data_IF_200654534940
#
_entry.id   IF_200654534940
#
_cell.length_a   1.000
_cell.length_b   1.000
_cell.length_c   1.000
_cell.angle_alpha   90.00
_cell.angle_beta   90.00
_cell.angle_gamma   90.00
#
_symmetry.space_group_name_H-M   'P 1'
#
loop_
_entity.id
_entity.type
_entity.pdbx_description
1 polymer ?
#
# COMPACT_ATOMS: atom_id res chain seq x y z
N UNK A 1 -8.77 -32.55 22.65
CA UNK A 1 -7.17 -32.21 22.24
C UNK A 1 -7.54 -31.55 21.22
N UNK A 2 -6.74 -30.26 21.45
CA UNK A 2 -6.89 -28.50 20.37
C UNK A 2 -5.94 -29.55 19.05
N UNK A 3 -6.70 -29.06 17.62
CA UNK A 3 -6.28 -29.41 16.74
C UNK A 3 -5.81 -28.37 15.77
N UNK A 4 -4.38 -28.64 15.40
CA UNK A 4 -3.62 -27.06 14.93
C UNK A 4 -4.97 -26.50 13.20
N UNK A 5 -5.22 -25.55 13.12
CA UNK A 5 -5.68 -24.71 12.16
C UNK A 5 -5.36 -25.35 10.51
N UNK A 6 -5.97 -25.58 9.91
CA UNK A 6 -5.61 -26.05 8.32
C UNK A 6 -5.68 -24.31 7.64
N UNK A 7 -5.11 -23.88 7.40
CA UNK A 7 -5.39 -22.53 6.17
C UNK A 7 -3.80 -22.57 5.44
N UNK A 8 -3.97 -21.65 4.33
CA UNK A 8 -3.09 -21.43 3.35
C UNK A 8 -3.00 -19.89 3.03
N UNK A 9 -1.82 -19.03 3.18
CA UNK A 9 -1.76 -17.90 2.60
C UNK A 9 -0.91 -17.86 1.19
N UNK A 10 -0.84 -17.18 0.21
CA UNK A 10 -0.17 -17.38 -1.01
C UNK A 10 0.34 -16.14 -1.79
N UNK A 11 0.96 -16.05 -1.95
CA UNK A 11 1.04 -14.53 -2.94
C UNK A 11 0.05 -14.79 -4.13
N UNK A 12 -0.55 -13.56 -5.02
CA UNK A 12 -1.47 -13.74 -5.85
C UNK A 12 -1.09 -12.41 -6.79
N UNK A 13 -0.53 -12.60 -7.95
CA UNK A 13 -0.60 -11.01 -9.21
C UNK A 13 -2.20 -10.63 -8.71
N UNK A 14 -2.35 -9.48 -8.15
CA UNK A 14 -3.35 -8.39 -8.26
C UNK A 14 -3.46 -7.84 -9.28
N UNK A 15 -4.39 -7.29 -9.66
CA UNK A 15 -5.05 -6.11 -10.93
C UNK A 15 -4.25 -5.39 -10.06
N UNK A 16 -3.53 -4.41 -9.75
CA UNK A 16 -2.80 -3.43 -9.20
C UNK A 16 -3.61 -2.27 -8.88
N UNK A 17 -4.37 -2.06 -7.58
CA UNK A 17 -5.47 -1.51 -7.59
C UNK A 17 -5.90 -1.56 -5.54
N UNK A 18 -6.21 -0.42 -5.42
CA UNK A 18 -7.14 -0.31 -4.42
C UNK A 18 -8.67 -1.54 -4.80
N UNK A 19 -8.72 -2.09 -6.13
CA UNK A 19 -9.76 -3.06 -6.51
C UNK A 19 -10.68 -3.52 -5.96
N UNK A 20 -11.96 -3.16 -6.22
CA UNK A 20 -13.20 -3.75 -5.60
C UNK A 20 -14.13 -4.05 -6.83
N UNK A 21 -14.42 -5.30 -6.73
CA UNK A 21 -14.91 -6.33 -7.92
C UNK A 21 -16.55 -5.71 -7.38
N UNK A 22 -17.37 -5.79 -8.53
CA UNK A 22 -18.69 -5.87 -8.18
C UNK A 22 -19.36 -6.79 -6.64
N UNK A 23 -19.07 -8.03 -7.19
CA UNK A 23 -19.18 -8.71 -5.89
C UNK A 23 -18.93 -8.44 -4.08
N UNK A 24 -17.41 -7.51 -4.28
CA UNK A 24 -17.38 -6.63 -3.19
C UNK A 24 -18.09 -5.64 -2.36
N UNK A 25 -18.12 -4.89 -3.52
CA UNK A 25 -19.73 -3.96 -3.31
C UNK A 25 -20.99 -4.29 -3.02
N UNK A 26 -21.29 -4.90 -3.59
CA UNK A 26 -22.30 -6.00 -2.97
C UNK A 26 -22.20 -5.98 -1.55
N UNK A 27 -21.14 -6.96 -1.23
CA UNK A 27 -21.19 -6.98 0.29
C UNK A 27 -21.52 -6.09 1.33
N UNK A 28 -21.31 -4.74 0.85
CA UNK A 28 -21.27 -3.40 1.58
C UNK A 28 -22.69 -2.52 1.04
N UNK A 29 -23.53 -3.19 0.24
CA UNK A 29 -24.78 -2.49 0.03
C UNK A 29 -25.73 -3.29 1.41
N UNK A 30 -26.31 -2.35 2.16
CA UNK A 30 -27.52 -2.24 3.44
C UNK A 30 -28.90 -2.82 2.48
N UNK A 31 -29.13 -3.91 3.28
CA UNK A 31 -30.77 -4.84 2.74
C UNK A 31 -31.54 -3.76 2.15
N UNK A 32 -31.95 -2.71 2.78
CA UNK A 32 -32.79 -1.33 2.63
C UNK A 32 -32.15 -1.18 0.99
N UNK A 33 -30.78 -0.83 0.53
CA UNK A 33 -30.53 -0.42 -0.74
C UNK A 33 -30.63 -1.46 -1.33
N UNK A 34 -30.24 -2.93 -1.21
CA UNK A 34 -30.61 -4.01 -2.13
C UNK A 34 -32.12 -4.01 -2.46
N UNK A 35 -32.83 -4.15 -1.14
CA UNK A 35 -34.86 -3.83 -1.66
C UNK A 35 -35.01 -2.83 -3.12
N UNK A 36 -34.66 -1.53 -2.61
CA UNK A 36 -34.57 -0.73 -3.95
C UNK A 36 -34.68 -0.75 -4.72
N UNK A 37 -33.62 -2.28 -4.98
CA UNK A 37 -33.33 -3.00 -6.42
C UNK A 37 -34.09 -3.55 -6.78
N UNK A 38 -35.39 -4.01 -6.38
CA UNK A 38 -36.60 -5.16 -6.88
C UNK A 38 -36.09 -6.06 -6.51
N UNK A 39 -35.20 -6.49 -5.54
CA UNK A 39 -34.66 -7.74 -5.35
C UNK A 39 -35.32 -8.78 -4.95
N UNK A 40 -36.01 -9.83 -4.80
CA UNK A 40 -36.13 -10.81 -3.90
C UNK A 40 -35.10 -11.26 -2.53
N UNK A 41 -35.86 -11.03 -1.72
CA UNK A 41 -35.18 -10.52 0.23
C UNK A 41 -34.82 -11.89 0.45
N UNK A 42 -35.16 -13.42 0.01
CA UNK A 42 -34.92 -14.66 0.44
C UNK A 42 -33.37 -14.77 -0.28
N UNK A 43 -33.05 -14.94 -1.48
CA UNK A 43 -31.75 -14.70 -1.93
C UNK A 43 -30.89 -13.89 -1.42
N UNK A 44 -30.92 -12.45 -0.37
CA UNK A 44 -30.01 -12.24 0.31
C UNK A 44 -29.77 -12.66 2.27
N UNK A 45 -30.94 -12.83 2.06
CA UNK A 45 -30.73 -13.72 3.62
C UNK A 45 -29.82 -14.52 4.35
N UNK A 46 -29.37 -15.28 3.60
CA UNK A 46 -28.55 -16.42 3.67
C UNK A 46 -27.28 -16.14 3.56
N UNK A 47 -26.41 -15.30 2.94
CA UNK A 47 -25.56 -15.08 2.72
C UNK A 47 -24.67 -13.90 3.22
N UNK A 48 -25.16 -12.73 4.15
CA UNK A 48 -24.85 -11.18 4.89
C UNK A 48 -24.73 -11.48 6.38
N UNK A 49 -23.42 -12.20 6.68
CA UNK A 49 -23.24 -11.28 8.55
C UNK A 49 -23.64 -9.77 8.53
N UNK A 50 -24.93 -9.58 9.67
CA UNK A 50 -24.68 -7.97 8.64
C UNK A 50 -23.66 -7.15 10.18
N UNK A 51 -23.38 -7.50 11.17
CA UNK A 51 -21.97 -7.15 11.63
C UNK A 51 -20.82 -6.93 10.86
N UNK A 52 -20.35 -7.88 10.31
CA UNK A 52 -18.89 -7.73 9.10
C UNK A 52 -19.13 -6.82 8.02
N UNK A 53 -20.69 -6.74 7.71
CA UNK A 53 -21.28 -5.65 6.77
C UNK A 53 -20.98 -3.78 7.30
N UNK A 54 -21.09 -3.80 8.48
CA UNK A 54 -21.31 -2.40 8.96
C UNK A 54 -20.13 -2.14 9.40
N UNK A 55 -19.14 -2.94 10.02
CA UNK A 55 -17.95 -2.76 10.21
C UNK A 55 -16.90 -2.50 8.87
N UNK A 56 -16.75 -2.91 7.49
CA UNK A 56 -16.51 -2.65 6.45
C UNK A 56 -16.90 -1.44 5.66
N UNK A 57 -18.21 -0.73 5.49
CA UNK A 57 -19.12 0.38 5.37
C UNK A 57 -18.14 1.23 6.34
N UNK A 58 -17.82 1.07 7.39
CA UNK A 58 -17.56 2.46 8.21
C UNK A 58 -16.06 2.55 8.26
N UNK A 59 -15.32 1.31 8.13
CA UNK A 59 -13.97 1.10 7.75
C UNK A 59 -13.77 2.05 6.49
N UNK A 60 -14.84 1.77 5.32
CA UNK A 60 -14.56 2.95 3.99
C UNK A 60 -14.84 4.17 4.41
N UNK A 61 -15.87 4.80 4.66
CA UNK A 61 -16.40 5.63 5.73
C UNK A 61 -15.12 6.59 6.10
N UNK A 62 -14.81 6.04 6.90
CA UNK A 62 -13.70 6.88 7.81
C UNK A 62 -12.62 6.77 7.21
N UNK A 63 -11.85 6.25 6.27
CA UNK A 63 -11.02 5.97 5.49
C UNK A 63 -11.23 7.45 4.26
N UNK A 64 -12.15 7.34 4.28
CA UNK A 64 -12.60 8.78 2.91
C UNK A 64 -12.83 10.01 3.71
N UNK A 65 -13.02 9.77 5.34
CA UNK A 65 -13.59 11.18 6.04
C UNK A 65 -14.95 11.33 5.80
N UNK A 66 -15.55 10.71 5.32
CA UNK A 66 -17.19 10.79 4.86
C UNK A 66 -18.31 10.32 6.00
N UNK A 67 -19.49 10.16 6.25
CA UNK A 67 -20.50 9.86 7.13
C UNK A 67 -20.77 8.48 6.75
N UNK A 68 -21.03 7.40 7.77
CA UNK A 68 -21.54 5.58 6.97
C UNK A 68 -22.57 6.01 6.28
N UNK A 69 -23.49 6.60 6.54
CA UNK A 69 -24.87 7.30 5.45
C UNK A 69 -24.89 7.21 4.49
N UNK A 70 -23.61 8.66 4.30
CA UNK A 70 -23.24 9.11 2.91
C UNK A 70 -22.60 8.37 2.35
N UNK A 71 -21.66 7.13 2.96
CA UNK A 71 -20.97 6.03 1.72
C UNK A 71 -21.87 4.71 1.71
N UNK A 72 -23.16 4.40 2.55
CA UNK A 72 -24.32 3.60 2.48
C UNK A 72 -24.60 4.23 0.78
N UNK A 73 -25.47 5.36 1.07
CA UNK A 73 -26.43 5.57 -0.37
C UNK A 73 -25.05 6.12 -1.63
N UNK A 74 -24.01 6.28 -1.64
CA UNK A 74 -22.74 6.48 -2.85
C UNK A 74 -22.67 4.95 -3.28
N UNK A 75 -22.39 4.11 -2.37
CA UNK A 75 -22.28 2.63 -2.64
C UNK A 75 -23.42 2.15 -3.63
N UNK A 76 -24.86 2.53 -3.48
CA UNK A 76 -25.92 1.93 -3.91
C UNK A 76 -26.02 2.67 -5.43
N UNK A 77 -26.32 3.91 -5.20
CA UNK A 77 -26.31 4.78 -6.76
C UNK A 77 -25.14 4.11 -7.23
N UNK A 78 -23.84 4.02 -6.80
CA UNK A 78 -22.03 3.40 -7.84
C UNK A 78 -22.93 2.22 -8.31
N UNK A 79 -23.69 1.08 -7.72
CA UNK A 79 -24.00 -0.03 -7.55
C UNK A 79 -24.74 -0.02 -8.70
N UNK A 80 -26.11 0.84 -8.53
CA UNK A 80 -27.38 0.25 -9.29
C UNK A 80 -26.13 1.33 -11.24
N UNK A 81 -25.83 1.67 -10.79
CA UNK A 81 -24.66 2.56 -12.55
C UNK A 81 -23.95 1.33 -12.72
N UNK A 82 -23.52 0.85 -12.02
CA UNK A 82 -22.86 -0.46 -12.36
C UNK A 82 -23.26 -1.80 -12.91
N UNK A 83 -24.44 -2.04 -12.41
CA UNK A 83 -25.31 -3.03 -12.83
C UNK A 83 -26.01 -2.11 -14.36
N UNK A 84 -26.31 -1.41 -14.18
CA UNK A 84 -26.77 -0.64 -16.14
C UNK A 84 -25.54 -0.75 -17.42
N UNK A 85 -24.64 -0.72 -16.50
CA UNK A 85 -23.52 -1.08 -17.60
C UNK A 85 -23.03 -2.16 -18.09
N UNK A 86 -23.39 -3.24 -17.25
CA UNK A 86 -22.91 -4.74 -17.89
C UNK A 86 -24.44 -5.22 -17.94
N UNK A 87 -24.96 -4.85 -17.59
CA UNK A 87 -26.60 -5.70 -17.94
C UNK A 87 -27.85 -4.51 -17.81
N UNK A 88 -27.65 -3.69 -19.23
CA UNK A 88 -28.88 -2.40 -18.99
C UNK A 88 -30.42 -3.50 -19.11
N UNK A 89 -31.04 -2.60 -18.02
CA UNK A 89 -32.75 -2.84 -18.22
C UNK A 89 -32.89 -3.75 -17.06
N UNK A 90 -32.32 -4.75 -16.29
CA UNK A 90 -33.32 -6.10 -15.97
C UNK A 90 -31.87 -6.07 -14.70
N UNK A 91 -32.09 -5.78 -13.18
CA UNK A 91 -31.45 -5.89 -12.04
C UNK A 91 -30.97 -8.12 -12.00
N UNK A 92 -29.56 -8.01 -12.89
CA UNK A 92 -29.08 -9.62 -12.44
C UNK A 92 -28.40 -9.72 -11.66
N UNK A 93 -28.50 -9.97 -10.41
CA UNK A 93 -27.16 -10.20 -9.55
C UNK A 93 -26.69 -11.78 -9.25
N UNK A 94 -26.94 -12.68 -10.24
CA UNK A 94 -26.30 -13.59 -10.74
C UNK A 94 -25.29 -13.52 -11.56
N UNK A 95 -25.66 -13.18 -12.58
CA UNK A 95 -24.41 -11.98 -13.56
C UNK A 95 -23.56 -11.35 -12.80
N UNK A 96 -23.72 -10.31 -12.10
CA UNK A 96 -22.95 -9.74 -11.31
C UNK A 96 -22.18 -10.31 -10.29
N UNK A 97 -22.36 -11.27 -10.00
CA UNK A 97 -22.10 -12.17 -9.30
C UNK A 97 -20.79 -12.88 -9.74
N UNK A 98 -21.02 -13.32 -11.23
CA UNK A 98 -19.80 -13.85 -12.08
C UNK A 98 -19.31 -12.45 -12.56
N UNK A 99 -19.06 -11.40 -12.71
CA UNK A 99 -18.28 -10.41 -13.10
C UNK A 99 -17.22 -9.96 -12.32
N UNK A 100 -16.43 -9.64 -13.43
CA UNK A 100 -14.81 -10.28 -12.38
C UNK A 100 -14.17 -9.13 -12.56
N UNK A 101 -14.72 -7.99 -12.88
CA UNK A 101 -14.65 -6.82 -13.33
C UNK A 101 -13.98 -6.10 -11.88
N UNK A 102 -12.87 -4.61 -11.80
CA UNK A 102 -12.22 -4.22 -10.94
C UNK A 102 -12.93 -2.91 -11.10
N UNK A 103 -12.53 -2.54 -10.03
CA UNK A 103 -12.86 -0.89 -10.30
C UNK A 103 -12.11 -0.29 -8.89
N UNK A 104 -12.08 1.35 -8.99
CA UNK A 104 -11.46 1.93 -7.74
C UNK A 104 -12.01 2.96 -7.05
N UNK A 105 -12.74 1.95 -6.19
CA UNK A 105 -14.42 2.26 -5.41
C UNK A 105 -14.07 3.78 -5.29
N UNK A 106 -12.91 3.75 -4.00
CA UNK A 106 -12.32 4.91 -3.38
C UNK A 106 -12.05 6.59 -4.24
N UNK A 107 -11.49 6.16 -5.21
CA UNK A 107 -11.27 7.27 -5.97
C UNK A 107 -12.90 7.62 -7.22
N UNK A 108 -13.33 6.77 -7.55
CA UNK A 108 -15.06 6.91 -8.29
C UNK A 108 -15.79 7.54 -7.19
N UNK A 109 -15.97 7.35 -5.86
CA UNK A 109 -16.71 8.02 -5.01
C UNK A 109 -16.02 8.93 -4.57
N UNK A 110 -14.96 9.41 -4.34
CA UNK A 110 -14.15 10.57 -4.20
C UNK A 110 -14.46 11.88 -5.35
N UNK A 111 -14.32 11.58 -6.23
CA UNK A 111 -14.71 11.92 -7.64
C UNK A 111 -15.85 12.31 -7.78
N UNK A 112 -16.78 11.68 -7.67
CA UNK A 112 -18.40 12.16 -7.95
C UNK A 112 -18.28 13.15 -6.33
N UNK A 113 -18.50 12.58 -5.19
CA UNK A 113 -18.50 13.34 -4.15
C UNK A 113 -18.31 15.12 -4.12
N UNK A 114 -16.82 14.65 -5.05
CA UNK A 114 -15.91 16.35 -5.11
C UNK A 114 -16.38 16.97 -6.30
N UNK A 115 -17.10 16.23 -7.50
CA UNK A 115 -17.99 17.35 -8.29
C UNK A 115 -19.26 17.31 -8.19
N UNK A 116 -19.74 16.85 -7.66
CA UNK A 116 -21.33 16.62 -7.41
C UNK A 116 -22.05 18.29 -7.09
N UNK A 117 -20.93 19.49 -6.43
CA UNK A 117 -21.22 20.87 -6.77
C UNK A 117 -21.73 21.12 -8.11
N UNK A 118 -21.06 20.39 -9.45
CA UNK A 118 -21.23 20.73 -10.58
C UNK A 118 -21.71 19.57 -11.79
N UNK A 119 -22.61 18.56 -11.23
CA UNK A 119 -23.99 17.78 -11.68
C UNK A 119 -22.90 16.50 -12.46
N UNK A 120 -22.10 15.87 -12.21
CA UNK A 120 -21.73 15.07 -12.62
C UNK A 120 -22.23 13.56 -11.53
N UNK A 121 -22.75 13.04 -12.59
CA UNK A 121 -23.57 11.39 -12.36
C UNK A 121 -22.26 9.87 -11.94
N UNK A 122 -22.21 9.05 -11.57
CA UNK A 122 -21.59 7.90 -11.85
C UNK A 122 -21.31 7.42 -13.14
N UNK A 123 -22.95 7.58 -14.04
CA UNK A 123 -22.88 7.01 -15.20
C UNK A 123 -21.25 7.74 -15.91
N UNK A 124 -21.65 8.96 -15.66
CA UNK A 124 -20.68 9.54 -16.71
C UNK A 124 -18.81 8.94 -16.47
N UNK A 125 -18.82 8.91 -15.44
CA UNK A 125 -17.60 8.33 -14.31
C UNK A 125 -17.26 7.25 -15.23
N UNK A 126 -17.90 6.20 -14.85
CA UNK A 126 -18.12 5.26 -15.59
C UNK A 126 -17.80 4.69 -16.93
N UNK A 127 -18.62 5.40 -17.65
CA UNK A 127 -18.19 5.44 -19.24
C UNK A 127 -16.92 6.42 -19.90
N UNK A 128 -16.12 7.04 -18.56
CA UNK A 128 -14.94 7.59 -18.82
C UNK A 128 -13.92 6.74 -18.96
N UNK A 129 -13.55 5.82 -17.63
CA UNK A 129 -13.10 5.09 -16.12
C UNK A 129 -12.84 3.24 -16.65
N UNK A 130 -14.42 3.23 -17.33
CA UNK A 130 -14.47 1.61 -17.33
C UNK A 130 -14.77 0.77 -18.72
N UNK A 131 -13.83 0.10 -19.07
CA UNK A 131 -14.71 -0.92 -20.30
C UNK A 131 -15.28 -1.91 -20.11
N UNK A 132 -15.91 -2.54 -21.08
CA UNK A 132 -17.12 -3.36 -20.26
C UNK A 132 -16.33 -5.00 -20.43
N UNK A 133 -15.05 -4.83 -21.44
CA UNK A 133 -14.41 -5.59 -22.19
C UNK A 133 -12.94 -5.90 -21.24
N UNK A 134 -12.47 -4.98 -20.77
CA UNK A 134 -11.56 -4.39 -20.12
C UNK A 134 -11.67 -3.81 -18.90
N UNK A 135 -12.03 -4.71 -17.80
CA UNK A 135 -12.46 -3.53 -16.45
C UNK A 135 -11.41 -3.20 -15.99
N UNK A 136 -10.17 -2.48 -16.67
CA UNK A 136 -9.31 -1.86 -15.89
C UNK A 136 -9.54 0.09 -15.65
N UNK A 137 -9.32 0.31 -14.13
CA UNK A 137 -9.49 1.67 -14.28
C UNK A 137 -8.80 2.66 -15.01
N UNK A 138 -9.11 3.65 -15.26
CA UNK A 138 -8.69 4.51 -16.09
C UNK A 138 -8.11 5.84 -15.57
N UNK A 139 -7.12 6.33 -15.12
CA UNK A 139 -6.76 8.02 -14.58
C UNK A 139 -6.71 8.91 -15.49
N UNK A 140 -5.98 8.19 -16.84
CA UNK A 140 -5.46 8.97 -17.47
C UNK A 140 -5.83 8.51 -19.03
N UNK A 141 -6.00 9.24 -20.13
CA UNK A 141 -5.83 8.47 -21.40
C UNK A 141 -4.05 8.13 -21.24
N UNK A 142 -4.29 6.81 -22.24
CA UNK A 142 -2.91 6.46 -22.47
C UNK A 142 -1.52 7.49 -22.16
N UNK A 143 -0.56 7.53 -21.48
CA UNK A 143 0.58 8.45 -21.29
C UNK A 143 1.54 8.42 -22.60
N UNK A 144 1.81 9.23 -23.03
CA UNK A 144 3.23 9.07 -24.09
C UNK A 144 4.55 8.83 -23.64
N UNK A 145 4.59 8.12 -24.40
CA UNK A 145 6.03 6.79 -23.78
C UNK A 145 7.10 7.10 -24.96
N UNK A 146 7.95 7.88 -24.46
CA UNK A 146 9.10 8.03 -25.28
C UNK A 146 10.60 8.16 -24.57
N UNK A 147 11.48 8.14 -25.73
CA UNK A 147 13.22 8.75 -25.54
C UNK A 147 12.95 10.24 -26.21
N UNK A 148 13.91 11.29 -24.68
CA UNK A 148 14.74 12.34 -25.19
C UNK A 148 16.11 12.37 -25.95
N UNK A 149 16.38 13.75 -26.16
CA UNK A 149 17.30 13.77 -27.12
C UNK A 149 18.93 13.36 -26.53
N UNK A 150 18.94 13.04 -25.02
CA UNK A 150 19.89 12.10 -24.30
C UNK A 150 19.34 10.64 -24.42
N UNK A 151 18.53 9.99 -25.36
CA UNK A 151 18.29 8.92 -24.80
C UNK A 151 17.37 8.87 -23.79
N UNK A 152 16.87 9.45 -22.92
CA UNK A 152 16.36 9.30 -21.79
C UNK A 152 14.88 8.81 -21.41
N UNK A 153 14.54 7.74 -20.98
CA UNK A 153 13.27 7.41 -21.24
C UNK A 153 11.88 8.36 -20.30
N UNK A 154 11.24 9.10 -21.07
CA UNK A 154 10.51 10.08 -20.72
C UNK A 154 8.26 9.61 -20.79
N UNK A 155 8.08 9.90 -19.77
CA UNK A 155 6.51 9.17 -19.66
C UNK A 155 5.76 10.66 -19.24
N UNK A 156 5.17 10.94 -19.77
CA UNK A 156 4.09 12.35 -19.85
C UNK A 156 2.37 11.59 -19.94
N UNK A 157 1.92 12.53 -18.93
CA UNK A 157 0.59 12.41 -18.78
C UNK A 157 -0.87 12.15 -19.67
N UNK A 158 -1.50 11.37 -19.92
CA UNK A 158 -2.30 12.09 -20.73
C UNK A 158 -3.70 12.70 -20.14
N UNK A 159 -4.11 12.86 -21.41
CA UNK A 159 -5.35 13.79 -20.98
C UNK A 159 -6.39 13.03 -19.71
N UNK A 160 -6.32 13.70 -18.37
CA UNK A 160 -7.01 13.00 -17.09
C UNK A 160 -8.53 12.83 -17.30
N UNK A 161 -8.74 11.35 -16.72
CA UNK A 161 -10.07 10.60 -16.82
C UNK A 161 -10.59 10.38 -14.72
N UNK A 162 -9.57 10.24 -14.30
CA UNK A 162 -9.52 10.27 -12.72
C UNK A 162 -8.24 10.42 -12.50
N UNK A 163 -8.69 11.02 -10.97
CA UNK A 163 -7.63 11.04 -10.09
C UNK A 163 -7.38 10.39 -8.70
N UNK A 164 -6.22 9.73 -8.89
CA UNK A 164 -6.16 9.05 -7.47
C UNK A 164 -6.45 9.91 -5.72
N UNK A 165 -7.65 9.46 -5.44
CA UNK A 165 -7.96 10.52 -4.21
C UNK A 165 -8.38 9.66 -2.82
N UNK A 166 -8.37 9.87 -1.84
CA UNK A 166 -8.08 9.26 -0.75
C UNK A 166 -9.45 9.63 0.06
N UNK A 167 -9.70 11.25 0.05
CA UNK A 167 -10.63 11.91 0.20
C UNK A 167 -11.21 12.93 -0.43
N UNK A 168 -12.90 13.13 -0.84
CA UNK A 168 -13.20 14.31 -1.60
C UNK A 168 -12.93 15.49 -1.40
N UNK A 169 -12.02 16.05 -0.37
CA UNK A 169 -11.63 16.87 -0.04
C UNK A 169 -9.97 16.93 -1.13
N UNK A 170 -9.56 15.74 -1.79
CA UNK A 170 -8.01 15.83 -2.19
C UNK A 170 -8.43 16.54 -3.48
N UNK A 171 -9.60 17.03 -4.09
CA UNK A 171 -9.66 17.20 -4.85
C UNK A 171 -8.75 18.95 -5.42
N UNK A 172 -9.29 19.95 -4.29
CA UNK A 172 -8.53 20.87 -4.25
C UNK A 172 -7.22 20.63 -3.56
N UNK A 173 -6.63 19.95 -3.92
CA UNK A 173 -5.06 19.24 -4.02
C UNK A 173 -4.15 19.05 -4.88
N UNK A 174 -5.25 19.15 -6.19
CA UNK A 174 -4.58 18.41 -7.79
C UNK A 174 -3.86 19.85 -7.60
N UNK A 175 -2.47 19.67 -8.34
CA UNK A 175 -1.51 20.57 -8.29
C UNK A 175 -1.06 20.82 -9.82
N UNK A 176 -0.46 21.82 -10.80
CA UNK A 176 -0.08 21.46 -12.09
C UNK A 176 0.91 20.49 -12.29
N UNK A 177 1.58 20.19 -13.47
CA UNK A 177 2.32 18.60 -13.47
C UNK A 177 3.88 19.28 -13.25
N UNK A 178 4.39 18.13 -12.27
CA UNK A 178 5.66 18.50 -11.34
C UNK A 178 6.04 17.01 -12.46
N UNK A 179 7.67 17.24 -12.63
CA UNK A 179 8.74 17.06 -13.69
C UNK A 179 9.30 15.97 -12.39
N UNK A 180 9.30 14.48 -11.84
CA UNK A 180 9.97 13.59 -11.24
C UNK A 180 11.06 12.98 -12.42
N UNK A 181 12.24 12.82 -11.45
CA UNK A 181 13.44 11.65 -12.30
C UNK A 181 13.59 10.77 -11.44
N UNK A 182 13.32 9.62 -12.07
CA UNK A 182 13.38 8.35 -10.93
C UNK A 182 14.76 7.75 -11.40
N UNK A 183 15.85 7.74 -10.77
CA UNK A 183 17.34 7.72 -10.93
C UNK A 183 17.32 6.03 -10.65
N UNK A 184 17.89 5.31 -11.82
CA UNK A 184 18.48 4.11 -11.83
C UNK A 184 20.09 3.94 -12.18
N UNK A 185 20.84 4.16 -11.43
CA UNK A 185 22.66 4.47 -11.66
C UNK A 185 22.77 5.63 -12.34
N UNK A 186 23.32 5.34 -13.30
CA UNK A 186 23.80 6.39 -14.42
C UNK A 186 22.83 7.14 -15.31
N UNK A 187 21.60 7.07 -15.32
CA UNK A 187 20.44 6.85 -16.11
C UNK A 187 19.03 7.63 -15.19
N UNK A 188 17.99 7.78 -15.64
CA UNK A 188 17.01 8.42 -14.80
C UNK A 188 15.63 8.46 -16.06
N UNK A 189 14.53 7.71 -15.55
CA UNK A 189 12.82 8.05 -15.81
C UNK A 189 12.46 9.31 -15.59
N UNK A 190 12.30 10.07 -16.69
CA UNK A 190 11.47 11.39 -16.26
C UNK A 190 10.16 11.05 -16.43
N UNK A 191 9.40 11.41 -15.33
CA UNK A 191 7.65 11.61 -15.85
C UNK A 191 7.39 12.81 -15.18
N UNK A 192 6.37 13.19 -16.10
CA UNK A 192 6.13 14.52 -16.10
C UNK A 192 4.39 14.15 -16.00
N UNK A 193 3.76 14.86 -14.42
CA UNK A 193 2.26 14.55 -14.33
C UNK A 193 2.03 15.14 -13.45
N UNK A 194 0.86 15.75 -13.36
CA UNK A 194 -0.07 16.44 -12.25
C UNK A 194 -0.16 15.17 -10.86
N UNK A 195 -0.14 16.21 -10.12
CA UNK A 195 -0.37 15.62 -8.61
C UNK A 195 -1.78 15.77 -7.89
N UNK A 196 -1.81 14.59 -7.11
CA UNK A 196 -2.71 14.97 -6.28
C UNK A 196 -1.87 14.75 -4.59
N UNK A 197 -1.76 16.42 -4.25
CA UNK A 197 -0.93 16.81 -2.64
C UNK A 197 -1.72 16.04 -1.84
N UNK A 198 -1.12 15.47 -1.15
CA UNK A 198 -1.62 15.99 0.48
C UNK A 198 -0.05 15.98 1.31
N UNK A 199 -0.48 16.15 2.92
CA UNK A 199 0.28 17.03 3.74
C UNK A 199 2.01 16.02 3.44
N UNK A 200 1.96 14.93 3.67
CA UNK A 200 3.03 14.33 3.58
C UNK A 200 3.54 13.75 2.23
N UNK A 201 2.74 13.49 1.73
CA UNK A 201 3.13 12.28 0.06
C UNK A 201 2.26 13.24 -0.99
N UNK A 202 2.99 13.43 -2.63
CA UNK A 202 2.37 13.53 -3.39
C UNK A 202 2.11 12.15 -4.30
N UNK A 203 0.71 12.43 -4.36
CA UNK A 203 0.53 10.89 -5.41
C UNK A 203 0.62 11.26 -6.77
N UNK A 204 0.97 10.83 -7.60
CA UNK A 204 0.52 10.22 -9.38
C UNK A 204 0.16 9.16 -9.33
N UNK A 205 -0.90 9.01 -10.58
CA UNK A 205 -1.82 7.62 -11.08
C UNK A 205 -1.72 8.22 -12.06
N UNK A 206 -1.16 7.01 -13.07
CA UNK A 206 -1.13 7.75 -14.85
C UNK A 206 -1.13 6.12 -15.62
N UNK A 207 -2.04 6.17 -16.78
CA UNK A 207 -2.15 5.18 -17.28
C UNK A 207 -0.73 5.34 -18.29
N UNK A 208 -0.22 3.56 -19.03
CA UNK A 208 0.77 3.60 -20.15
C UNK A 208 -0.24 2.93 -20.79
N UNK A 209 0.23 3.02 -22.14
CA UNK A 209 -0.12 1.77 -23.20
C UNK A 209 0.63 0.81 -23.15
N UNK A 210 -0.07 -0.81 -22.71
CA UNK A 210 0.68 -1.90 -22.80
C UNK A 210 1.46 -2.48 -23.69
N UNK A 211 0.94 -1.71 -25.00
CA UNK A 211 1.39 -2.46 -26.98
C UNK A 211 2.46 -1.56 -26.93
N UNK A 212 2.91 -0.71 -25.92
CA UNK A 212 4.08 0.91 -26.27
C UNK A 212 5.52 -0.01 -26.68
N UNK A 213 6.06 -0.09 -27.52
CA UNK A 213 7.73 -0.41 -27.56
C UNK A 213 8.34 -0.21 -26.19
N UNK A 214 8.02 1.01 -25.78
CA UNK A 214 9.37 0.98 -24.97
C UNK A 214 8.86 0.97 -23.41
N UNK A 215 7.14 0.22 -23.35
CA UNK A 215 6.91 -0.07 -22.15
C UNK A 215 7.81 -1.40 -21.22
N UNK A 216 8.35 -1.99 -21.49
CA UNK A 216 9.85 -3.01 -21.18
C UNK A 216 10.62 -2.05 -20.56
N UNK A 217 11.08 -1.55 -21.32
CA UNK A 217 12.44 -0.20 -20.42
C UNK A 217 11.97 0.42 -19.34
N UNK A 218 10.17 0.79 -19.47
CA UNK A 218 9.70 1.51 -18.71
C UNK A 218 9.85 0.39 -17.04
N UNK A 219 9.90 -0.70 -17.52
CA UNK A 219 9.48 -1.84 -16.79
C UNK A 219 10.38 -1.74 -15.43
N UNK A 220 11.22 -1.78 -16.84
CA UNK A 220 13.02 -2.35 -16.09
C UNK A 220 13.48 -1.26 -14.96
N UNK A 221 13.56 0.08 -15.51
CA UNK A 221 13.59 1.47 -14.76
C UNK A 221 13.08 1.71 -14.03
N UNK A 222 11.60 1.65 -13.58
CA UNK A 222 10.86 1.97 -12.74
C UNK A 222 11.39 0.32 -11.59
N UNK A 223 11.31 -0.32 -11.71
CA UNK A 223 12.20 -1.78 -10.50
C UNK A 223 13.18 -1.61 -10.21
N UNK A 224 13.89 -0.96 -10.98
CA UNK A 224 15.45 -0.56 -10.85
C UNK A 224 15.54 0.71 -10.14
N UNK A 225 14.63 1.64 -9.84
CA UNK A 225 14.62 2.90 -9.11
C UNK A 225 15.05 3.06 -7.82
N UNK A 226 16.42 3.75 -7.55
CA UNK A 226 17.35 3.84 -6.54
C UNK A 226 16.34 4.72 -5.37
N UNK A 227 16.38 6.07 -6.02
CA UNK A 227 15.56 7.75 -5.44
C UNK A 227 15.17 8.50 -6.42
N UNK A 228 13.97 9.38 -6.19
CA UNK A 228 13.63 10.17 -6.61
C UNK A 228 14.32 11.47 -7.08
N UNK A 229 13.97 12.44 -7.66
CA UNK A 229 13.92 14.01 -7.67
C UNK A 229 13.23 14.55 -7.91
N UNK A 230 12.60 15.60 -7.44
CA UNK A 230 11.33 16.75 -7.92
C UNK A 230 11.40 18.11 -8.22
N UNK A 231 10.76 18.37 -8.83
CA UNK A 231 10.96 20.05 -9.14
C UNK A 231 12.04 20.19 -9.94
N UNK A 232 12.29 22.01 -9.77
CA UNK A 232 13.79 22.61 -10.69
C UNK A 232 14.79 22.46 -9.50
N UNK A 233 14.91 22.34 -8.26
CA UNK A 233 15.55 22.03 -7.21
C UNK A 233 16.30 20.66 -7.59
N UNK A 234 15.76 19.93 -8.08
CA UNK A 234 15.78 18.28 -7.71
C UNK A 234 15.68 17.85 -6.27
N UNK A 235 14.99 18.34 -5.75
CA UNK A 235 14.72 17.61 -4.18
C UNK A 235 14.70 16.19 -4.38
N UNK A 236 15.29 15.80 -3.49
CA UNK A 236 15.55 14.34 -3.25
C UNK A 236 14.18 14.01 -2.18
N UNK A 237 13.74 12.76 -2.52
CA UNK A 237 12.48 12.49 -1.64
C UNK A 237 12.61 10.54 -1.62
N UNK A 238 11.93 10.25 -0.46
CA UNK A 238 11.68 8.54 -0.51
C UNK A 238 10.52 8.40 -1.25
N UNK A 239 10.31 7.59 -1.76
CA UNK A 239 8.83 6.86 -2.61
C UNK A 239 8.48 5.58 -2.49
N UNK A 240 6.86 5.11 -2.81
CA UNK A 240 6.95 4.21 -2.85
C UNK A 240 6.06 3.94 -4.10
N UNK A 241 6.77 3.00 -5.51
CA UNK A 241 5.84 2.51 -6.42
C UNK A 241 4.84 1.69 -6.05
N UNK A 242 3.81 1.80 -6.81
CA UNK A 242 2.64 0.44 -6.49
C UNK A 242 2.51 -0.03 -8.27
N UNK A 243 3.25 -0.91 -8.23
CA UNK A 243 3.08 -2.01 -9.09
C UNK A 243 2.95 -3.69 -9.25
N UNK A 244 1.67 -3.83 -9.28
CA UNK A 244 1.64 -5.59 -9.49
C UNK A 244 0.27 -5.59 -10.66
N UNK A 245 0.97 -6.37 -11.52
CA UNK A 245 -0.13 -6.39 -12.77
C UNK A 245 -0.26 -5.49 -13.78
N UNK A 246 1.18 -4.79 -14.13
CA UNK A 246 1.50 -3.93 -15.45
C UNK A 246 0.93 -4.09 -16.51
N UNK A 247 0.70 -5.10 -16.65
CA UNK A 247 -0.07 -5.60 -17.92
C UNK A 247 -1.62 -4.78 -18.22
N UNK A 248 -1.88 -4.65 -17.33
CA UNK A 248 -3.17 -3.20 -17.52
C UNK A 248 -2.51 -1.83 -17.48
N UNK A 249 -1.33 -1.32 -17.36
CA UNK A 249 -0.99 0.01 -17.75
C UNK A 249 -1.22 1.00 -16.75
N UNK A 250 -1.70 0.83 -15.88
CA UNK A 250 -1.67 1.86 -14.88
C UNK A 250 -0.54 1.83 -13.86
N UNK A 251 0.01 2.95 -13.59
CA UNK A 251 1.09 3.48 -12.63
C UNK A 251 0.82 4.30 -11.56
N UNK A 252 1.10 3.98 -10.14
CA UNK A 252 0.78 4.85 -9.06
C UNK A 252 1.87 4.79 -8.15
N UNK A 253 2.67 5.98 -7.79
CA UNK A 253 3.60 6.88 -6.85
C UNK A 253 3.74 7.44 -6.47
N UNK A 254 4.03 7.44 -5.32
CA UNK A 254 4.00 7.86 -4.09
C UNK A 254 4.96 8.39 -3.80
N UNK A 255 5.26 10.36 -3.50
CA UNK A 255 6.56 10.77 -3.51
C UNK A 255 6.12 11.34 -1.51
N UNK A 256 7.46 11.59 -0.82
CA UNK A 256 7.15 11.72 0.34
C UNK A 256 8.15 13.19 -0.21
N UNK A 257 7.19 13.98 0.17
CA UNK A 257 7.45 15.75 -0.50
C UNK A 257 8.27 16.35 0.68
N UNK A 258 8.48 16.18 1.88
CA UNK A 258 9.30 17.11 3.08
C UNK A 258 10.27 17.21 2.83
N UNK A 259 11.19 18.54 3.09
CA UNK A 259 12.15 18.62 2.19
C UNK A 259 13.78 17.96 3.56
N UNK A 260 12.81 17.69 5.02
CA UNK A 260 13.36 17.04 6.02
C UNK A 260 13.72 15.92 6.10
N UNK A 261 14.12 15.70 7.75
CA UNK A 261 13.91 14.20 8.04
C UNK A 261 12.31 13.65 8.48
N UNK A 262 11.68 14.24 8.08
CA UNK A 262 9.85 13.88 8.07
C UNK A 262 9.64 13.42 7.00
N UNK A 263 9.82 13.35 6.00
CA UNK A 263 9.82 12.64 4.99
C UNK A 263 10.11 11.35 4.55
N UNK A 264 11.30 10.75 5.26
CA UNK A 264 11.67 9.21 5.62
C UNK A 264 10.91 8.85 6.84
N UNK A 265 10.48 9.66 8.14
CA UNK A 265 9.47 8.94 9.44
C UNK A 265 8.28 9.02 8.50
N UNK A 266 7.70 9.80 7.71
CA UNK A 266 6.50 9.61 7.02
C UNK A 266 6.16 8.66 6.01
N UNK A 267 7.31 8.48 5.43
CA UNK A 267 7.59 7.14 4.32
C UNK A 267 7.41 5.84 5.12
N UNK A 268 8.29 5.30 6.37
CA UNK A 268 8.16 4.30 7.11
C UNK A 268 7.38 4.51 7.68
N UNK A 269 6.12 5.30 7.68
CA UNK A 269 5.36 4.75 8.60
C UNK A 269 4.27 4.49 7.62
N UNK A 270 3.73 5.32 6.97
CA UNK A 270 3.08 4.92 5.59
C UNK A 270 3.32 3.47 5.66
N UNK A 271 4.46 2.22 4.92
CA UNK A 271 5.06 1.40 4.91
C UNK A 271 4.61 0.36 5.89
N UNK A 272 4.83 0.77 7.15
CA UNK A 272 4.29 -0.17 8.46
C UNK A 272 2.12 -0.27 8.36
N UNK A 273 2.23 0.98 8.56
CA UNK A 273 0.41 0.97 8.23
C UNK A 273 -0.25 0.32 7.20
N UNK A 274 0.15 0.35 6.09
CA UNK A 274 -0.29 -0.48 5.18
C UNK A 274 0.04 -1.98 4.93
N UNK A 275 0.87 -2.46 5.13
CA UNK A 275 1.35 -3.48 5.97
C UNK A 275 0.81 -4.30 7.14
N UNK A 276 -0.24 -3.48 8.10
CA UNK A 276 -0.53 -3.65 9.37
C UNK A 276 -1.92 -3.82 8.93
N UNK A 277 -2.48 -3.08 7.35
CA UNK A 277 -3.55 -3.45 7.13
C UNK A 277 -3.63 -4.34 6.02
N UNK A 278 -2.43 -4.85 5.17
CA UNK A 278 -2.69 -6.26 4.69
C UNK A 278 -3.17 -7.48 5.98
N UNK A 279 -2.03 -7.38 6.75
CA UNK A 279 -2.07 -8.22 7.90
C UNK A 279 -3.36 -8.20 8.73
N UNK A 280 -3.98 -7.46 8.73
CA UNK A 280 -5.35 -7.35 9.21
C UNK A 280 -6.15 -7.65 8.21
N UNK A 281 -6.15 -8.03 7.22
CA UNK A 281 -7.40 -8.37 5.78
C UNK A 281 -7.02 -9.80 5.63
N UNK A 282 -5.61 -10.58 6.02
CA UNK A 282 -5.10 -11.96 6.10
C UNK A 282 -5.94 -12.11 7.52
N UNK A 283 -5.61 -12.15 8.14
CA UNK A 283 -6.11 -12.43 9.48
C UNK A 283 -7.55 -12.80 9.52
N UNK A 284 -8.75 -11.58 8.84
CA UNK A 284 -9.92 -11.38 9.30
C UNK A 284 -10.48 -12.76 8.06
N UNK A 285 -9.97 -12.43 7.02
CA UNK A 285 -9.75 -13.98 5.72
C UNK A 285 -9.92 -15.05 6.24
N UNK A 286 -8.94 -15.47 7.18
CA UNK A 286 -9.05 -16.83 7.81
C UNK A 286 -9.83 -17.14 8.98
N UNK A 287 -10.27 -15.91 8.91
CA UNK A 287 -11.81 -16.33 10.27
C UNK A 287 -12.47 -17.04 9.41
N UNK A 288 -13.07 -16.79 8.15
CA UNK A 288 -14.54 -17.37 7.48
C UNK A 288 -13.67 -18.09 6.28
N UNK A 289 -12.39 -18.69 6.14
CA UNK A 289 -11.83 -19.41 5.03
C UNK A 289 -10.64 -19.77 5.21
N UNK A 290 -10.26 -21.01 4.68
CA UNK A 290 -8.94 -21.56 4.78
C UNK A 290 -7.72 -20.80 3.65
N UNK A 291 -7.83 -19.93 2.83
CA UNK A 291 -6.97 -19.63 2.13
C UNK A 291 -7.00 -17.97 2.39
N UNK A 292 -6.21 -17.38 2.54
CA UNK A 292 -5.65 -15.83 1.82
C UNK A 292 -4.79 -15.67 1.46
N UNK A 293 -5.04 -14.55 0.89
CA UNK A 293 -3.90 -13.50 -0.58
C UNK A 293 -2.87 -12.70 -0.09
N UNK A 294 -2.15 -12.18 -0.33
CA UNK A 294 -1.43 -11.65 -0.50
C UNK A 294 -0.72 -11.01 -1.78
N UNK A 295 -0.30 -9.22 -2.06
CA UNK A 295 0.13 -9.13 -3.16
C UNK A 295 1.46 -8.30 -2.76
N UNK A 296 2.49 -8.61 -2.99
CA UNK A 296 3.90 -8.05 -3.24
C UNK A 296 3.52 -6.54 -3.49
N UNK A 297 4.32 -5.63 -3.01
CA UNK A 297 4.25 -4.30 -4.09
C UNK A 297 3.13 -3.73 -4.12
N UNK A 298 1.92 -3.77 -3.60
CA UNK A 298 0.84 -3.39 -4.18
C UNK A 298 0.43 -2.16 -2.99
N UNK A 299 -0.35 -1.11 -2.68
CA UNK A 299 -0.65 -0.38 -1.88
C UNK A 299 0.84 0.33 -0.47
N UNK A 300 1.55 0.19 -1.35
CA UNK A 300 2.75 -0.03 -0.57
C UNK A 300 2.99 -0.65 1.13
N UNK A 301 2.38 -2.13 0.68
CA UNK A 301 2.34 -2.90 1.56
C UNK A 301 3.66 -3.72 2.29
N UNK A 302 4.33 -4.21 0.72
CA UNK A 302 5.86 -4.58 0.55
C UNK A 302 6.63 -3.89 -0.80
N UNK A 303 6.96 -2.71 -0.29
CA UNK A 303 7.42 -1.94 -1.56
C UNK A 303 8.73 -2.54 -2.26
N UNK A 304 8.64 -3.04 -3.27
CA UNK A 304 8.87 -3.99 -4.00
C UNK A 304 10.53 -4.03 -4.28
N UNK A 305 10.96 -2.83 -3.56
CA UNK A 305 13.11 -2.75 -2.74
C UNK A 305 12.48 -1.57 -1.92
N UNK A 306 12.17 -1.94 -0.57
CA UNK A 306 12.06 -0.92 0.25
C UNK A 306 13.46 -0.73 0.82
N UNK A 307 14.50 -1.57 0.88
CA UNK A 307 16.19 -1.52 0.89
C UNK A 307 16.62 -0.87 0.24
N UNK A 308 16.50 -1.10 -1.13
CA UNK A 308 17.22 -0.22 -2.31
C UNK A 308 17.07 1.06 -2.46
N UNK A 309 15.52 1.52 -2.03
CA UNK A 309 14.73 3.09 -2.29
C UNK A 309 15.49 3.60 -0.40
N UNK A 310 16.07 2.67 0.15
CA UNK A 310 15.95 3.48 2.02
C UNK A 310 17.83 4.03 1.24
N UNK A 311 18.48 3.07 1.05
CA UNK A 311 19.67 3.16 0.78
C UNK A 311 19.92 4.20 -0.38
N UNK A 312 19.63 4.61 -1.28
CA UNK A 312 19.13 5.12 -2.62
C UNK A 312 18.84 6.64 -1.95
N UNK A 313 18.14 6.78 -1.37
CA UNK A 313 18.02 8.00 -0.86
C UNK A 313 18.49 8.56 0.07
N UNK A 314 18.96 8.13 0.67
CA UNK A 314 19.93 8.07 2.08
C UNK A 314 20.99 8.60 1.21
N UNK A 315 21.55 7.95 0.51
CA UNK A 315 22.78 8.33 -0.30
C UNK A 315 22.69 9.40 -1.00
N UNK A 316 21.83 9.54 -1.74
CA UNK A 316 21.38 10.80 -2.86
C UNK A 316 21.65 11.98 -2.06
N UNK A 317 20.65 11.91 -0.46
CA UNK A 317 20.96 13.03 0.28
C UNK A 317 22.17 13.85 0.75
N UNK A 318 23.39 12.52 1.05
CA UNK A 318 24.65 12.76 1.40
C UNK A 318 25.41 12.79 -0.17
N UNK A 319 24.93 12.74 -0.89
CA UNK A 319 25.84 13.32 -2.57
C UNK A 319 27.04 11.85 -2.85
N UNK A 320 26.29 10.75 -2.46
CA UNK A 320 27.36 9.67 -2.49
C UNK A 320 27.28 8.57 -3.60
N UNK A 321 28.40 8.36 -4.18
CA UNK A 321 28.87 7.69 -5.32
C UNK A 321 28.24 6.16 -5.92
N UNK A 322 28.37 5.60 -4.59
CA UNK A 322 28.79 3.55 -4.51
C UNK A 322 27.85 3.21 -3.76
N UNK A 323 27.23 3.52 -3.30
CA UNK A 323 26.11 2.51 -2.22
C UNK A 323 26.08 1.02 -2.31
N UNK A 324 25.52 0.73 -3.41
CA UNK A 324 24.92 -0.53 -3.94
C UNK A 324 25.86 -1.73 -3.28
N UNK A 325 27.08 -1.20 -2.95
CA UNK A 325 27.75 -2.15 -2.13
C UNK A 325 27.66 -2.28 -0.78
N UNK A 326 26.89 -1.19 -0.39
CA UNK A 326 26.45 -1.13 1.44
C UNK A 326 25.24 -2.28 1.96
N UNK A 327 25.56 -3.35 2.55
CA UNK A 327 25.00 -4.26 3.02
C UNK A 327 23.45 -3.67 3.83
N UNK A 328 22.49 -4.10 3.80
CA UNK A 328 21.22 -3.52 4.75
C UNK A 328 21.46 -2.96 5.80
N UNK A 329 22.16 -4.21 6.40
CA UNK A 329 22.47 -4.41 7.81
C UNK A 329 23.11 -3.17 8.12
N UNK A 330 24.34 -2.86 7.70
CA UNK A 330 25.32 -1.66 7.53
C UNK A 330 24.75 -0.83 8.05
N UNK A 331 23.22 -0.30 6.95
CA UNK A 331 22.47 1.01 6.91
C UNK A 331 21.58 0.89 7.92
N UNK A 332 21.14 -0.27 8.48
CA UNK A 332 19.92 -0.52 9.49
C UNK A 332 20.60 -0.20 11.16
N UNK A 333 21.95 -0.97 11.30
CA UNK A 333 22.91 -0.49 11.65
C UNK A 333 23.71 0.85 12.11
N UNK A 334 24.02 1.58 11.22
CA UNK A 334 24.14 3.06 10.93
C UNK A 334 23.12 3.72 11.99
N UNK A 335 21.51 3.46 11.56
CA UNK A 335 20.45 3.98 11.41
C UNK A 335 20.17 3.77 13.21
N UNK A 336 20.59 2.74 13.67
CA UNK A 336 20.25 2.42 15.65
C UNK A 336 21.43 3.13 16.08
N UNK A 337 22.59 3.00 15.77
CA UNK A 337 24.32 3.58 16.11
C UNK A 337 23.34 5.48 16.25
N UNK A 338 22.75 6.17 15.85
CA UNK A 338 22.65 7.71 15.19
C UNK A 338 21.78 7.63 16.67
N UNK A 339 20.85 7.09 16.73
CA UNK A 339 19.66 7.09 17.28
C UNK A 339 20.49 6.64 18.99
N UNK A 340 21.08 5.87 19.32
CA UNK A 340 21.81 5.46 20.65
C UNK A 340 22.78 6.64 20.86
N UNK A 341 23.35 7.50 19.73
CA UNK A 341 24.51 8.46 20.29
C UNK A 341 23.61 9.78 20.08
N UNK A 342 22.30 10.04 19.62
CA UNK A 342 22.35 11.25 19.40
C UNK A 342 22.02 12.15 21.43
N UNK A 343 22.30 13.32 21.32
CA UNK A 343 21.94 13.99 22.37
C UNK A 343 21.03 14.79 22.14
N UNK A 344 19.91 14.94 23.21
CA UNK A 344 18.86 15.79 23.04
C UNK A 344 17.73 15.83 21.47
N UNK A 345 17.76 16.62 21.00
CA UNK A 345 17.08 16.79 19.35
C UNK A 345 18.45 16.86 17.99
N UNK A 346 19.46 16.45 18.59
CA UNK A 346 20.55 16.48 17.99
C UNK A 346 21.40 15.02 17.54
N UNK A 347 21.38 14.87 16.11
CA UNK A 347 22.26 13.52 15.62
C UNK A 347 23.47 14.31 15.84
N UNK A 348 24.42 13.24 16.18
CA UNK A 348 25.91 13.40 16.30
C UNK A 348 26.96 12.53 15.24
N UNK A 349 26.33 11.98 14.24
CA UNK A 349 26.31 11.93 13.45
C UNK A 349 26.03 12.18 11.93
N UNK A 350 27.06 12.87 10.93
CA UNK A 350 26.99 14.02 10.40
C UNK A 350 25.88 13.53 9.48
N UNK A 351 26.38 11.96 8.68
CA UNK A 351 25.46 11.40 7.85
C UNK A 351 24.28 11.69 7.83
N UNK A 352 23.91 10.93 8.87
CA UNK A 352 21.89 11.12 9.80
C UNK A 352 21.75 12.10 10.15
N UNK A 353 22.74 12.62 10.70
CA UNK A 353 21.87 14.73 10.59
C UNK A 353 21.76 14.88 9.43
N UNK A 354 22.41 14.91 7.94
CA UNK A 354 21.81 15.80 6.77
C UNK A 354 20.11 14.67 6.41
N UNK A 355 20.13 13.46 6.86
CA UNK A 355 18.98 12.79 6.56
C UNK A 355 17.72 13.38 7.42
N UNK A 356 18.23 12.83 8.68
CA UNK A 356 16.58 13.54 9.48
C UNK A 356 16.77 14.47 10.10
N UNK A 357 17.57 15.53 10.06
CA UNK A 357 17.81 16.86 10.87
C UNK A 357 17.71 16.90 12.52
N UNK A 358 16.72 16.19 13.16
CA UNK A 358 16.60 15.45 14.18
C UNK A 358 16.23 14.22 14.63
N UNK A 359 16.77 14.06 16.11
CA UNK A 359 17.00 12.70 16.57
C UNK A 359 15.28 12.42 16.25
N UNK A 360 14.18 12.93 16.49
CA UNK A 360 12.76 13.11 17.11
C UNK A 360 12.50 12.17 15.71
N UNK A 361 12.51 12.99 14.36
CA UNK A 361 12.66 12.46 13.08
C UNK A 361 13.19 10.94 12.91
N UNK A 362 14.23 10.23 13.20
CA UNK A 362 14.89 9.05 13.24
C UNK A 362 14.24 8.40 14.49
N UNK A 363 14.07 8.87 15.07
CA UNK A 363 13.10 7.97 16.39
C UNK A 363 11.80 7.51 15.49
N UNK A 364 10.86 8.58 15.15
CA UNK A 364 9.77 7.86 14.40
C UNK A 364 9.88 7.20 13.29
N UNK A 365 11.10 7.49 12.31
CA UNK A 365 11.38 6.43 11.63
C UNK A 365 11.69 5.02 12.15
N UNK A 366 12.59 5.25 12.81
CA UNK A 366 12.84 3.69 13.72
C UNK A 366 11.74 2.71 14.31
N UNK A 367 10.65 3.62 14.65
CA UNK A 367 9.44 3.14 15.74
C UNK A 367 8.85 3.07 14.71
N UNK A 368 8.36 3.34 13.52
CA UNK A 368 7.65 3.09 12.77
C UNK A 368 8.38 1.74 12.09
N UNK A 369 9.70 1.18 11.63
CA UNK A 369 10.08 0.47 11.20
C UNK A 369 10.42 -1.07 12.32
N UNK A 370 10.16 -0.66 13.45
CA UNK A 370 10.56 -1.57 14.31
C UNK A 370 8.79 -2.64 14.52
N UNK A 371 7.89 -1.45 14.48
CA UNK A 371 6.27 -1.78 14.54
C UNK A 371 6.22 -3.02 12.93
N UNK A 372 6.55 -2.24 12.30
CA UNK A 372 6.98 -3.10 10.59
C UNK A 372 7.51 -4.72 10.99
N UNK A 373 8.88 -4.73 11.16
CA UNK A 373 9.19 -5.68 11.48
C UNK A 373 8.87 -6.47 12.42
N UNK A 374 8.03 -6.32 13.40
CA UNK A 374 7.46 -6.93 14.42
C UNK A 374 6.07 -7.48 13.53
N UNK A 375 5.07 -6.78 12.66
CA UNK A 375 4.08 -7.13 12.06
C UNK A 375 4.66 -7.83 11.19
N UNK A 376 5.96 -8.06 10.78
CA UNK A 376 6.18 -9.08 9.70
C UNK A 376 6.40 -10.41 10.12
N UNK A 377 6.79 -10.41 11.17
CA UNK A 377 7.19 -11.63 11.72
C UNK A 377 6.08 -12.41 12.15
N UNK A 378 4.98 -11.75 13.06
CA UNK A 378 3.68 -12.73 13.11
C UNK A 378 2.94 -12.94 11.61
N UNK A 379 3.09 -12.10 10.26
CA UNK A 379 2.71 -12.44 8.77
C UNK A 379 3.92 -13.05 8.07
N UNK A 380 5.07 -13.66 8.49
CA UNK A 380 5.94 -14.62 8.15
C UNK A 380 5.37 -15.84 9.02
N UNK A 381 5.09 -16.10 9.92
CA UNK A 381 4.63 -17.28 10.74
C UNK A 381 3.40 -17.93 10.44
N UNK A 382 2.35 -17.08 9.80
CA UNK A 382 1.61 -17.52 9.56
C UNK A 382 1.66 -17.97 7.77
N UNK A 383 2.60 -17.50 7.08
CA UNK A 383 2.77 -17.50 5.62
C UNK A 383 3.16 -18.46 5.24
N UNK A 384 4.28 -18.91 6.35
CA UNK A 384 4.90 -20.19 6.39
C UNK A 384 3.97 -21.21 7.07
N UNK A 385 3.40 -21.30 7.85
CA UNK A 385 2.42 -22.08 8.56
C UNK A 385 2.51 -23.53 7.92
N UNK A 386 1.93 -23.64 6.72
CA UNK A 386 1.82 -25.04 5.84
C UNK A 386 2.80 -25.13 4.79
N UNK A 387 3.99 -24.29 4.59
CA UNK A 387 5.11 -24.59 3.29
C UNK A 387 5.80 -25.95 4.40
N UNK A 388 6.02 -26.25 2.67
CA UNK A 388 6.86 -27.68 3.37
C UNK A 388 8.35 -28.30 3.51
N UNK A 389 9.35 -28.12 3.83
CA UNK A 389 10.52 -28.06 4.34
C UNK A 389 10.76 -29.12 2.82
N UNK A 390 12.14 -29.33 2.34
CA UNK A 390 12.73 -29.66 1.24
C UNK A 390 12.32 -30.94 1.55
N UNK A 391 12.52 -31.59 2.74
CA UNK A 391 12.17 -33.18 2.77
C UNK A 391 10.60 -33.30 2.56
N UNK A 392 9.89 -32.75 2.46
CA UNK A 392 8.29 -32.68 2.23
C UNK A 392 7.57 -32.49 3.60
N UNK A 393 8.30 -32.28 4.63
CA UNK A 393 7.91 -32.42 6.01
C UNK A 393 7.14 -31.03 6.61
N UNK A 394 5.98 -31.21 7.08
CA UNK A 394 5.58 -30.06 7.71
C UNK A 394 5.93 -29.39 8.75
N UNK A 395 5.63 -27.99 9.58
CA UNK A 395 6.83 -27.61 10.73
C UNK A 395 6.10 -28.31 12.26
N UNK A 396 6.66 -28.34 12.97
CA UNK A 396 6.23 -29.42 13.74
C UNK A 396 5.04 -29.31 14.74
N UNK A 397 4.06 -29.91 15.25
CA UNK A 397 2.98 -29.68 15.49
C UNK A 397 2.73 -28.70 16.61
N UNK A 398 3.66 -28.25 17.45
CA UNK A 398 3.30 -27.69 18.39
C UNK A 398 3.81 -26.18 17.53
N UNK A 399 4.55 -25.67 16.92
CA UNK A 399 4.82 -24.61 16.29
C UNK A 399 3.14 -24.36 15.55
N UNK A 400 2.82 -25.43 14.63
CA UNK A 400 1.58 -25.25 13.80
C UNK A 400 0.52 -24.84 15.41
N UNK A 401 0.56 -25.75 16.29
CA UNK A 401 -0.43 -25.36 17.19
C UNK A 401 0.16 -23.91 17.91
N UNK A 402 0.49 -23.62 17.96
CA UNK A 402 1.25 -22.14 18.66
C UNK A 402 0.70 -20.68 17.35
N UNK A 403 0.90 -21.24 15.68
CA UNK A 403 0.59 -20.14 15.06
C UNK A 403 -0.68 -20.49 15.13
N UNK A 404 -1.40 -21.30 14.83
CA UNK A 404 -3.16 -21.62 15.24
C UNK A 404 -3.78 -20.69 16.16
N UNK A 405 -3.20 -20.58 17.72
CA UNK A 405 -3.70 -19.61 18.84
C UNK A 405 -3.35 -18.65 18.19
N UNK A 406 -2.41 -18.26 17.75
CA UNK A 406 -1.90 -16.99 17.46
C UNK A 406 -3.29 -16.12 16.68
N UNK A 407 -3.27 -16.81 15.29
CA UNK A 407 -4.37 -16.65 14.51
C UNK A 407 -5.37 -16.29 14.98
N UNK A 408 -5.69 -17.43 15.61
CA UNK A 408 -7.41 -17.24 16.42
C UNK A 408 -7.53 -16.27 17.34
N UNK A 409 -6.43 -15.66 18.12
CA UNK A 409 -6.47 -14.77 19.37
C UNK A 409 -6.49 -13.43 18.58
N UNK A 410 -5.88 -13.03 17.50
CA UNK A 410 -5.44 -12.22 16.70
C UNK A 410 -6.96 -11.75 15.63
N UNK A 411 -8.03 -12.59 15.63
CA UNK A 411 -9.21 -12.84 14.93
C UNK A 411 -9.70 -12.54 16.08
N UNK A 412 -9.98 -12.30 16.95
CA UNK A 412 -11.37 -12.29 18.11
C UNK A 412 -11.52 -10.75 18.38
N UNK A 413 -12.64 -10.54 17.89
CA UNK A 413 -13.53 -9.43 17.98
C UNK A 413 -12.86 -8.32 17.38
N UNK A 414 -11.82 -8.81 16.73
CA UNK A 414 -10.92 -6.97 16.09
C UNK A 414 -10.25 -6.83 17.41
N UNK A 415 -10.20 -7.17 18.44
CA UNK A 415 -9.65 -6.93 20.12
C UNK A 415 -8.31 -7.28 19.78
N UNK A 416 -7.95 -8.67 19.23
CA UNK A 416 -6.76 -9.11 19.51
C UNK A 416 -6.04 -8.51 17.96
N UNK A 417 -6.39 -7.77 16.81
CA UNK A 417 -5.34 -7.15 16.19
C UNK A 417 -4.92 -6.02 17.06
N UNK A 418 -5.86 -5.29 17.52
CA UNK A 418 -5.71 -3.98 17.97
C UNK A 418 -4.91 -4.13 19.45
N UNK A 419 -4.86 -5.41 20.02
CA UNK A 419 -4.21 -5.14 21.15
C UNK A 419 -2.79 -5.62 20.68
N UNK A 420 -2.36 -6.60 19.39
CA UNK A 420 -1.22 -7.02 19.12
C UNK A 420 -0.36 -5.34 17.78
N UNK A 421 -1.39 -4.74 17.75
CA UNK A 421 -0.63 -3.37 17.18
C UNK A 421 -0.06 -2.60 18.54
N UNK A 422 -1.32 -2.38 19.04
CA UNK A 422 -0.79 -1.57 20.54
C UNK A 422 0.76 -2.41 21.26
N UNK A 423 0.69 -3.45 21.33
CA UNK A 423 2.23 -4.27 21.75
C UNK A 423 3.43 -4.16 20.84
N UNK A 424 3.28 -4.35 19.73
CA UNK A 424 3.96 -3.82 18.47
C UNK A 424 4.49 -2.48 18.78
N UNK A 425 3.82 -1.63 19.07
CA UNK A 425 3.85 0.08 19.14
C UNK A 425 4.74 -0.17 20.62
N UNK A 426 4.35 -1.05 22.20
CA UNK A 426 4.73 -0.85 23.24
C UNK A 426 6.07 -1.00 22.69
N UNK A 427 6.74 -2.33 22.06
CA UNK A 427 7.76 -3.05 22.10
C UNK A 427 8.95 -1.81 21.59
N UNK A 428 8.20 -1.53 20.00
CA UNK A 428 9.36 -0.52 19.66
C UNK A 428 9.40 0.88 20.44
N UNK A 429 8.83 1.47 21.20
CA UNK A 429 8.91 2.19 22.10
C UNK A 429 10.20 1.81 22.71
N UNK A 430 9.90 0.71 24.38
CA UNK A 430 10.66 0.20 24.72
C UNK A 430 12.20 0.17 24.56
N UNK A 431 12.34 -0.82 23.36
CA UNK A 431 13.55 -0.82 22.59
C UNK A 431 14.59 0.13 22.16
N UNK A 432 14.17 1.39 21.94
CA UNK A 432 14.38 2.73 21.27
C UNK A 432 14.56 3.42 22.55
N UNK A 433 13.92 3.26 23.90
CA UNK A 433 14.31 3.97 24.87
C UNK A 433 15.64 2.63 25.67
N UNK A 434 15.37 1.54 25.73
CA UNK A 434 16.33 0.90 26.25
C UNK A 434 17.96 1.14 25.15
N UNK A 435 17.80 1.71 24.19
CA UNK A 435 19.02 1.87 22.98
C UNK A 435 19.66 3.47 23.92
N UNK A 436 18.66 3.99 24.05
CA UNK A 436 18.77 5.51 24.34
C UNK A 436 19.79 5.58 25.68
N UNK A 437 18.85 4.68 26.75
CA UNK A 437 18.95 5.16 28.02
C UNK A 437 20.49 4.22 28.40
N UNK A 438 20.61 2.94 27.54
CA UNK A 438 21.58 2.02 27.52
C UNK A 438 21.99 1.38 26.80
N UNK A 439 22.79 2.50 25.90
CA UNK A 439 23.45 1.92 24.66
C UNK A 439 25.03 0.99 24.97
N UNK A 440 24.61 0.22 25.34
CA UNK A 440 25.96 -0.84 25.62
C UNK A 440 26.09 -1.31 23.97
N UNK A 441 27.19 -1.58 23.57
CA UNK A 441 27.27 -2.73 22.38
C UNK A 441 26.25 -4.00 22.01
N UNK A 442 26.11 -5.09 23.48
CA UNK A 442 25.30 -5.74 23.49
C UNK A 442 23.84 -5.08 22.82
N UNK A 443 23.62 -4.40 23.68
CA UNK A 443 22.05 -4.00 23.24
C UNK A 443 21.72 -4.03 21.89
N UNK A 444 22.98 -2.91 21.07
CA UNK A 444 22.24 -2.50 19.89
C UNK A 444 23.24 -3.52 18.75
N UNK A 445 23.88 -4.37 19.37
CA UNK A 445 24.21 -5.79 18.47
C UNK A 445 22.64 -6.67 18.50
N UNK A 446 22.18 -6.86 19.71
CA UNK A 446 21.07 -8.05 19.84
C UNK A 446 19.91 -6.87 19.45
N UNK A 447 20.06 -5.72 19.49
CA UNK A 447 18.18 -5.35 18.51
C UNK A 447 18.62 -5.44 16.71
N UNK A 448 20.32 -5.25 16.40
CA UNK A 448 20.31 -5.46 14.81
C UNK A 448 20.45 -6.78 14.36
N UNK A 449 20.64 -7.80 15.24
CA UNK A 449 20.75 -9.06 15.09
C UNK A 449 19.50 -9.64 14.74
N UNK A 450 18.15 -9.12 15.89
CA UNK A 450 16.83 -9.37 15.15
C UNK A 450 16.18 -8.83 14.51
N UNK A 451 16.71 -7.40 13.61
CA UNK A 451 16.26 -6.74 12.38
C UNK A 451 16.91 -7.64 11.25
N UNK A 452 18.25 -7.79 11.32
CA UNK A 452 18.93 -8.72 10.48
C UNK A 452 18.26 -9.98 10.12
N UNK A 453 17.80 -10.74 10.97
CA UNK A 453 16.98 -12.10 10.89
C UNK A 453 16.07 -12.07 9.88
N UNK A 454 15.00 -10.77 10.06
CA UNK A 454 14.22 -10.44 9.38
C UNK A 454 14.56 -9.80 7.86
N UNK A 455 15.35 -9.41 8.10
CA UNK A 455 15.74 -8.64 6.52
C UNK A 455 15.93 -9.76 4.99
N UNK A 456 16.14 -10.85 5.11
CA UNK A 456 15.77 -12.06 4.89
C UNK A 456 15.31 -12.38 4.19
N UNK A 457 13.80 -12.98 5.13
CA UNK A 457 12.64 -12.91 5.40
C UNK A 457 12.09 -11.69 4.44
N UNK A 458 12.15 -10.43 4.91
CA UNK A 458 11.42 -9.48 4.27
C UNK A 458 11.22 -9.86 2.98
N UNK A 459 13.05 -9.50 1.97
CA UNK A 459 13.42 -9.53 1.04
C UNK A 459 12.75 -10.60 0.21
N UNK A 460 12.32 -11.99 0.88
CA UNK A 460 11.45 -13.12 -0.13
C UNK A 460 10.55 -12.63 -0.35
N UNK A 461 9.75 -12.01 0.26
CA UNK A 461 8.31 -11.43 -0.27
C UNK A 461 8.33 -10.19 -0.83
N UNK A 462 9.48 -9.31 -0.86
CA UNK A 462 9.40 -8.24 -1.69
C UNK A 462 9.92 -8.13 -3.21
#
# INVERSE_FOLDING_TARGET
MEYPLDFRVSSRPRDGFRSASAPYILKGLSKESISRLEVDEKLIESELDDADFVARRDELARRMRISPNMIKTELGDLFYELNELIHPGTLDLTELKKSKGKLDLQSIICTKLSRDQHELSYHNILFDVYNSRDPTVKYTRPSLLHRDHNNRLQLIEGSRMLNYMYEPADISRITVPIKFRLHNDDDAIILISTVTMREDHMTVAINVDVEDDHISDLMDGLKSTTHITYGANNVVAPFVLESMGLENGTIVLHVFHKTDGSALASWMKWCSEMFERMLSSIVNTLRSSTQAYFAPGLGGQLPVDFFRALRGTIAAINDEKHLERVSDRVIIGELIMAHAKATGEKLNEKRMERVFVSSSHLQEFLKSFLIFVKSFDAFNKIAQYNKRDDRGAFKPFSERLEISNMVMRLNKDSVGMSSMLASNAAFAERALQTIRNSATYDNIKLLSELIDAQIADIKTYM
#
